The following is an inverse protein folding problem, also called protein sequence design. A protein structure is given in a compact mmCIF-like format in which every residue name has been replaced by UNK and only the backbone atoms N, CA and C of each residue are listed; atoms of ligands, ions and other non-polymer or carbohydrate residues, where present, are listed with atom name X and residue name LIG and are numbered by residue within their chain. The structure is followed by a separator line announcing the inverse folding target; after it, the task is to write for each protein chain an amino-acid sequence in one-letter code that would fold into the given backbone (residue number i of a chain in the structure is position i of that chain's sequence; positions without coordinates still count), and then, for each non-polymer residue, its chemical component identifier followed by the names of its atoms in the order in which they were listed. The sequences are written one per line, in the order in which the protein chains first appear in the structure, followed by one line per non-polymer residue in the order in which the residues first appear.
data_IF_712846158456
#
_entry.id   IF_712846158456
#
_cell.length_a   1.000
_cell.length_b   1.000
_cell.length_c   1.000
_cell.angle_alpha   90.00
_cell.angle_beta   90.00
_cell.angle_gamma   90.00
#
_symmetry.space_group_name_H-M   'P 1'
#
loop_
_entity.id
_entity.type
_entity.pdbx_description
1 polymer ?
#
# COMPACT_ATOMS: atom_id res chain seq x y z
N UNK A 1 -9.52 -5.03 -27.75
CA UNK A 1 -9.04 -3.87 -26.51
C UNK A 1 -8.29 -4.57 -25.19
N UNK A 2 -7.03 -4.57 -24.95
CA UNK A 2 -6.62 -4.70 -23.43
C UNK A 2 -7.43 -3.97 -22.54
N UNK A 3 -7.87 -4.51 -21.38
CA UNK A 3 -8.43 -4.02 -20.40
C UNK A 3 -7.12 -3.09 -20.07
N UNK A 4 -7.44 -1.49 -19.19
CA UNK A 4 -6.37 -0.51 -18.72
C UNK A 4 -5.95 -1.24 -17.54
N UNK A 5 -4.35 -1.07 -17.39
CA UNK A 5 -3.73 -1.56 -16.22
C UNK A 5 -4.63 -0.97 -14.99
N UNK A 6 -4.36 -1.35 -14.02
CA UNK A 6 -5.39 -0.57 -12.70
C UNK A 6 -3.70 -0.91 -11.48
N UNK A 7 -3.60 0.07 -10.95
CA UNK A 7 -2.46 0.05 -9.73
C UNK A 7 -3.29 0.57 -8.65
N UNK A 8 -3.25 -0.15 -7.62
CA UNK A 8 -3.42 0.57 -6.15
C UNK A 8 -2.05 1.16 -5.58
N UNK A 9 -2.09 2.28 -5.26
CA UNK A 9 -1.05 3.29 -4.40
C UNK A 9 -1.94 3.98 -3.27
N UNK A 10 -0.71 3.82 -1.95
CA UNK A 10 -1.28 4.44 -0.78
C UNK A 10 -0.27 5.49 -0.55
N UNK A 11 -0.27 6.73 -0.46
CA UNK A 11 0.77 7.60 -0.15
C UNK A 11 1.31 7.38 1.34
N UNK A 12 2.80 7.51 1.73
CA UNK A 12 3.45 7.47 2.41
C UNK A 12 3.26 8.22 3.53
N UNK A 13 1.68 8.81 3.66
CA UNK A 13 1.86 10.15 4.97
C UNK A 13 2.50 9.57 6.09
N UNK A 14 2.08 8.33 6.43
CA UNK A 14 2.44 7.71 7.78
C UNK A 14 3.21 6.99 8.41
N UNK A 15 4.08 7.03 6.48
CA UNK A 15 5.37 5.83 6.52
C UNK A 15 6.37 6.50 7.69
N UNK A 16 6.94 5.34 8.00
CA UNK A 16 7.93 5.29 9.19
C UNK A 16 8.62 4.14 9.37
N UNK A 17 10.16 3.64 9.55
CA UNK A 17 10.42 2.15 10.07
C UNK A 17 10.37 2.41 11.93
N UNK A 18 8.92 1.84 12.33
CA UNK A 18 9.02 2.05 13.78
C UNK A 18 9.39 0.43 14.21
N UNK A 19 9.61 -0.37 13.52
CA UNK A 19 9.39 -1.88 13.99
C UNK A 19 10.83 -2.64 13.10
N UNK A 20 10.88 -3.92 13.27
CA UNK A 20 11.73 -5.37 12.35
C UNK A 20 11.25 -6.02 12.39
N UNK A 21 10.91 -5.92 10.69
CA UNK A 21 10.27 -7.43 10.18
C UNK A 21 11.36 -8.00 9.50
N UNK A 22 12.73 -7.45 9.22
CA UNK A 22 13.63 -8.17 7.96
C UNK A 22 14.55 -7.77 8.59
N UNK A 23 15.76 -7.89 7.99
CA UNK A 23 17.55 -7.65 8.65
C UNK A 23 17.48 -6.43 8.02
N UNK A 24 17.14 -5.67 6.84
CA UNK A 24 17.52 -4.31 6.69
C UNK A 24 16.41 -3.49 7.44
N UNK A 25 15.33 -3.49 8.18
CA UNK A 25 14.89 -2.47 8.76
C UNK A 25 15.32 -2.51 10.22
N UNK A 26 16.73 -3.15 10.72
CA UNK A 26 17.58 -3.32 12.09
C UNK A 26 18.70 -2.41 11.84
N UNK A 27 18.38 -1.39 13.22
CA UNK A 27 19.45 0.19 12.97
C UNK A 27 18.70 0.84 12.26
N UNK A 28 17.45 0.97 11.57
CA UNK A 28 16.90 1.80 10.71
C UNK A 28 15.75 2.88 11.43
N UNK A 29 15.31 1.82 12.32
CA UNK A 29 14.10 2.42 13.10
C UNK A 29 14.12 3.83 13.18
N UNK A 30 13.05 4.97 12.91
CA UNK A 30 12.79 6.26 12.50
C UNK A 30 13.92 6.84 11.76
N UNK A 31 14.55 6.36 10.83
CA UNK A 31 15.75 6.85 10.05
C UNK A 31 15.27 7.24 8.92
N UNK A 32 14.23 6.97 8.40
CA UNK A 32 13.23 7.34 7.13
C UNK A 32 12.69 8.74 6.77
N UNK A 33 13.00 9.62 5.75
CA UNK A 33 12.74 10.64 6.02
C UNK A 33 11.31 10.87 5.40
N UNK A 34 10.11 11.01 5.53
CA UNK A 34 8.66 11.82 5.49
C UNK A 34 8.69 12.03 4.33
N UNK A 35 9.62 13.63 4.62
CA UNK A 35 9.10 14.80 3.19
C UNK A 35 9.75 13.79 1.98
N UNK A 36 10.68 13.33 2.00
CA UNK A 36 11.43 12.52 0.81
C UNK A 36 10.98 11.23 0.43
N UNK A 37 10.20 10.40 1.03
CA UNK A 37 9.54 9.38 0.91
C UNK A 37 8.21 10.03 -0.03
N UNK A 38 7.22 11.21 0.30
CA UNK A 38 6.47 12.02 -0.21
C UNK A 38 6.69 12.34 -1.29
N UNK A 39 7.80 13.05 -1.41
CA UNK A 39 8.81 13.13 -2.83
C UNK A 39 8.40 12.16 -4.01
N UNK A 40 8.83 11.27 -3.70
CA UNK A 40 9.66 10.34 -4.59
C UNK A 40 8.38 9.03 -4.59
N UNK A 41 7.37 9.23 -3.74
CA UNK A 41 6.15 8.23 -4.33
C UNK A 41 5.29 9.31 -5.11
N UNK A 42 5.22 10.83 -5.11
CA UNK A 42 4.56 11.63 -5.48
C UNK A 42 5.20 11.69 -7.43
N UNK A 43 7.15 11.01 -7.32
CA UNK A 43 6.90 11.35 -8.54
C UNK A 43 6.85 10.01 -9.26
N UNK A 44 6.92 9.00 -8.34
CA UNK A 44 6.39 7.57 -9.11
C UNK A 44 4.82 7.44 -9.62
N UNK A 45 3.81 8.20 -8.77
CA UNK A 45 2.41 8.63 -8.76
C UNK A 45 2.59 9.22 -9.94
N UNK A 46 3.12 10.09 -10.29
CA UNK A 46 2.69 11.26 -11.54
C UNK A 46 3.41 10.06 -13.09
N UNK A 47 4.26 8.78 -12.82
CA UNK A 47 4.99 8.70 -13.52
C UNK A 47 3.69 7.34 -13.93
N UNK A 48 3.08 6.33 -13.29
CA UNK A 48 2.13 5.74 -13.20
C UNK A 48 1.16 5.88 -13.88
N UNK A 49 0.68 7.28 -13.31
CA UNK A 49 -0.93 7.78 -14.07
C UNK A 49 -0.38 8.20 -15.82
N UNK A 50 0.72 8.02 -15.93
CA UNK A 50 0.86 8.32 -17.51
C UNK A 50 0.48 6.74 -18.04
N UNK A 51 0.88 5.90 -17.31
CA UNK A 51 0.68 4.56 -18.21
C UNK A 51 -0.40 3.98 -17.98
N UNK A 52 -0.86 4.05 -16.80
CA UNK A 52 -2.15 3.16 -15.73
C UNK A 52 -2.83 3.99 -15.13
N UNK A 53 -4.02 3.55 -14.96
CA UNK A 53 -4.73 4.17 -13.74
C UNK A 53 -4.55 3.78 -12.53
N UNK A 54 -4.09 4.55 -11.96
CA UNK A 54 -3.50 4.98 -10.61
C UNK A 54 -4.75 5.19 -9.61
N UNK A 55 -4.82 4.34 -8.96
CA UNK A 55 -5.98 4.15 -7.60
C UNK A 55 -5.44 4.27 -6.41
N UNK A 56 -6.12 5.42 -5.31
CA UNK A 56 -5.01 5.50 -4.25
C UNK A 56 -6.33 4.92 -2.94
N UNK A 57 -5.81 3.89 -1.88
CA UNK A 57 -6.41 4.13 -0.73
C UNK A 57 -6.09 4.84 0.64
N UNK A 58 -6.46 5.41 1.32
CA UNK A 58 -6.34 6.76 2.82
C UNK A 58 -5.78 5.61 3.35
N UNK A 59 -4.50 6.35 3.03
CA UNK A 59 -3.30 6.24 4.55
C UNK A 59 -4.14 6.69 5.83
N UNK A 60 -3.54 5.01 6.18
CA UNK A 60 -4.03 5.38 8.20
C UNK A 60 -3.11 5.72 9.08
N UNK A 61 -3.24 6.33 10.06
CA UNK A 61 -2.79 6.49 11.30
C UNK A 61 -2.20 5.11 11.89
N UNK A 62 -0.79 5.15 12.05
CA UNK A 62 -0.44 3.85 12.92
C UNK A 62 -0.14 3.03 11.96
N UNK A 63 -0.15 2.50 10.78
CA UNK A 63 -0.22 1.51 9.86
C UNK A 63 0.48 2.46 8.87
N UNK A 64 1.99 2.38 8.83
CA UNK A 64 2.40 2.79 8.33
C UNK A 64 3.48 2.54 6.90
N UNK A 65 3.29 1.11 7.03
CA UNK A 65 3.30 -0.13 5.80
C UNK A 65 2.20 -0.12 4.99
N UNK A 66 1.50 0.33 4.94
CA UNK A 66 0.06 0.31 3.75
C UNK A 66 0.92 1.01 3.00
N UNK A 67 1.89 1.84 2.60
CA UNK A 67 2.70 2.49 1.29
C UNK A 67 3.01 1.18 0.62
N UNK A 68 3.13 -0.18 1.23
CA UNK A 68 3.35 -1.46 0.08
C UNK A 68 1.93 -1.58 -0.10
N UNK A 69 1.08 -1.51 -1.32
CA UNK A 69 -0.16 -1.89 -1.46
C UNK A 69 -0.06 -3.24 -1.85
N UNK A 70 1.59 -3.69 -3.04
CA UNK A 70 1.87 -4.98 -3.15
C UNK A 70 1.27 -6.17 -2.53
N UNK A 71 1.75 -5.62 -0.88
CA UNK A 71 1.13 -7.32 -0.25
C UNK A 71 -0.48 -7.07 -0.05
N UNK A 72 -1.55 -6.27 -0.58
CA UNK A 72 -2.52 -6.04 0.27
C UNK A 72 -3.38 -7.43 0.00
N UNK A 73 -2.85 -8.12 -1.12
CA UNK A 73 -3.76 -9.43 -1.74
C UNK A 73 -3.34 -10.20 -3.26
N UNK A 74 -4.20 -10.72 -3.61
CA UNK A 74 -3.73 -11.50 -4.54
C UNK A 74 -5.32 -11.45 -5.64
N UNK A 75 -5.27 -10.66 -6.32
CA UNK A 75 -6.61 -10.29 -7.49
C UNK A 75 -6.10 -10.78 -8.68
N UNK A 76 -7.56 -11.61 -8.79
CA UNK A 76 -7.60 -12.35 -9.89
C UNK A 76 -9.16 -11.73 -10.46
N UNK A 77 -8.80 -10.94 -11.63
CA UNK A 77 -10.09 -10.53 -12.22
C UNK A 77 -10.80 -9.56 -11.31
N UNK A 78 -12.23 -9.74 -11.05
CA UNK A 78 -12.80 -9.22 -10.01
C UNK A 78 -13.15 -9.63 -8.32
N UNK A 79 -12.04 -11.20 -8.32
CA UNK A 79 -11.83 -11.27 -7.01
C UNK A 79 -10.50 -10.88 -6.22
N UNK A 80 -10.58 -10.42 -5.32
CA UNK A 80 -9.64 -10.55 -4.53
C UNK A 80 -9.09 -11.71 -2.92
N UNK A 81 -7.82 -12.22 -2.98
CA UNK A 81 -7.60 -12.69 -1.70
C UNK A 81 -7.19 -11.82 -0.67
N UNK A 82 -7.64 -11.95 0.16
CA UNK A 82 -7.66 -10.80 1.06
C UNK A 82 -5.41 -11.18 1.81
N UNK A 83 -4.48 -10.52 1.99
CA UNK A 83 -3.66 -11.01 2.58
C UNK A 83 -4.00 -11.19 3.98
N UNK A 84 -3.73 -11.59 4.66
CA UNK A 84 -3.05 -12.31 6.14
C UNK A 84 -2.12 -12.33 6.50
N UNK A 85 -1.70 -10.61 7.54
CA UNK A 85 -0.61 -10.42 7.53
C UNK A 85 0.25 -11.29 9.11
N UNK A 86 1.50 -11.80 8.55
CA UNK A 86 2.12 -12.62 10.36
C UNK A 86 2.19 -11.21 11.27
N UNK A 87 2.82 -10.60 10.58
CA UNK A 87 3.57 -9.41 11.90
C UNK A 87 2.12 -8.33 12.43
N UNK A 88 1.89 -8.06 13.70
CA UNK A 88 1.08 -7.32 13.96
C UNK A 88 0.72 -5.86 13.90
N UNK A 89 1.81 -5.57 13.61
CA UNK A 89 2.03 -3.95 12.94
C UNK A 89 1.48 -4.22 11.86
N UNK A 90 1.19 -4.82 11.08
CA UNK A 90 0.31 -5.07 9.42
C UNK A 90 -1.24 -5.15 9.63
N UNK A 91 -1.40 -6.25 10.46
CA UNK A 91 -2.89 -6.68 10.86
C UNK A 91 -3.93 -6.11 10.62
N UNK A 92 -3.83 -5.02 11.19
CA UNK A 92 -4.87 -3.62 11.21
C UNK A 92 -4.88 -3.39 9.96
N UNK A 93 -4.10 -3.28 8.77
CA UNK A 93 -4.09 -3.00 7.37
C UNK A 93 -5.49 -3.62 6.92
N UNK A 94 -5.57 -4.50 7.24
CA UNK A 94 -6.52 -6.14 6.16
C UNK A 94 -8.04 -5.53 6.19
N UNK A 95 -8.62 -4.42 7.37
CA UNK A 95 -10.17 -4.10 7.16
C UNK A 95 -9.91 -3.04 6.23
N UNK A 96 -9.13 -2.04 6.07
CA UNK A 96 -8.76 -0.75 5.22
C UNK A 96 -9.22 -1.57 3.82
N UNK A 97 -7.79 -2.25 3.67
CA UNK A 97 -7.73 -2.99 2.50
C UNK A 97 -8.89 -3.72 1.44
N UNK A 98 -9.66 -3.88 2.79
CA UNK A 98 -10.98 -5.21 2.32
C UNK A 98 -12.06 -4.34 1.96
N UNK A 99 -12.53 -3.23 3.12
CA UNK A 99 -13.04 -1.64 2.77
C UNK A 99 -12.85 -1.42 1.23
N UNK A 100 -11.39 -0.98 0.51
CA UNK A 100 -11.71 -0.30 -0.29
C UNK A 100 -12.01 -1.21 -1.93
N UNK A 101 -11.35 -2.31 -1.54
CA UNK A 101 -11.72 -3.91 -2.18
C UNK A 101 -13.12 -3.68 -2.70
N UNK A 102 -13.94 -3.53 -1.46
CA UNK A 102 -15.43 -4.15 -1.55
C UNK A 102 -16.22 -3.06 -2.57
N UNK A 103 -15.44 -2.20 -1.39
CA UNK A 103 -15.93 -0.37 -2.44
C UNK A 103 -16.33 -0.67 -3.87
N UNK A 104 -14.68 -0.72 -4.53
CA UNK A 104 -14.74 -1.13 -5.57
C UNK A 104 -14.98 -2.04 -6.65
N UNK A 105 -15.86 -2.89 -5.95
CA UNK A 105 -16.96 -3.63 -6.31
C UNK A 105 -15.79 -4.78 -6.92
N UNK A 106 -14.73 -5.46 -5.96
CA UNK A 106 -14.39 -6.26 -5.79
C UNK A 106 -15.04 -7.64 -4.83
N UNK A 107 -15.36 -8.90 -5.78
CA UNK A 107 -15.38 -9.86 -4.41
C UNK A 107 -14.21 -10.25 -3.52
N UNK A 108 -14.18 -10.25 -2.06
CA UNK A 108 -13.30 -10.22 -1.32
C UNK A 108 -13.79 -12.13 -0.45
#
# INVERSE_FOLDING_TARGET
MAKPVRILMCAPQHYDVDYVSNPWMEGNIHRSSRDLAQEQWSGLHKILKEHAIAELIEPQPGWPDMVFTANAGLILGDTVVLSRFFHPERQGEEPHFQQWFEEQGYTV
#
